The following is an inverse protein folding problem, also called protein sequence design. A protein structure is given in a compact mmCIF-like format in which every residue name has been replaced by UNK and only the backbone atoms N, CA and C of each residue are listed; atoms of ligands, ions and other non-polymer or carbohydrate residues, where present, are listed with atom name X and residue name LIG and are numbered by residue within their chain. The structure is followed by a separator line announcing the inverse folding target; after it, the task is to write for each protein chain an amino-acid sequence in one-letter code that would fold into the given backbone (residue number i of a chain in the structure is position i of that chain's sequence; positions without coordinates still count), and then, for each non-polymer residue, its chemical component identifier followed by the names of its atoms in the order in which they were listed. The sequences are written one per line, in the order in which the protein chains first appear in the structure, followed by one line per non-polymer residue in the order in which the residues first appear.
data_IF_823730249033
#
_entry.id   IF_823730249033
#
_cell.length_a   1.000
_cell.length_b   1.000
_cell.length_c   1.000
_cell.angle_alpha   90.00
_cell.angle_beta   90.00
_cell.angle_gamma   90.00
#
_symmetry.space_group_name_H-M   'P 1'
#
loop_
_entity.id
_entity.type
_entity.pdbx_description
1 polymer ?
#
# COMPACT_ATOMS: atom_id res chain seq x y z
N UNK A 1 -10.75 -16.15 -3.60
CA UNK A 1 -10.67 -15.76 -5.12
C UNK A 1 -11.38 -14.88 -5.10
N UNK A 2 -11.23 -13.70 -5.86
CA UNK A 2 -11.96 -12.98 -6.98
C UNK A 2 -13.07 -13.33 -7.48
N UNK A 3 -14.25 -12.73 -7.24
CA UNK A 3 -15.57 -13.71 -7.83
C UNK A 3 -15.62 -13.40 -9.73
N UNK A 4 -15.35 -14.37 -10.48
CA UNK A 4 -15.17 -13.90 -12.25
C UNK A 4 -16.54 -13.58 -12.61
N UNK A 5 -17.35 -13.37 -12.62
CA UNK A 5 -18.21 -12.22 -13.31
C UNK A 5 -18.16 -10.98 -12.60
N UNK A 6 -17.66 -10.55 -10.79
CA UNK A 6 -17.23 -9.61 -10.73
C UNK A 6 -16.26 -8.60 -11.44
N UNK A 7 -14.83 -9.64 -11.71
CA UNK A 7 -14.14 -9.02 -12.39
C UNK A 7 -14.57 -9.09 -14.22
N UNK A 8 -15.31 -10.07 -14.90
CA UNK A 8 -15.58 -9.62 -15.93
C UNK A 8 -16.33 -8.36 -16.40
N UNK A 9 -17.30 -7.88 -15.35
CA UNK A 9 -18.13 -6.61 -15.22
C UNK A 9 -16.93 -5.71 -14.87
N UNK A 10 -16.23 -5.22 -13.78
CA UNK A 10 -15.28 -4.36 -14.04
C UNK A 10 -13.80 -4.12 -14.93
N UNK A 11 -13.94 -5.20 -16.16
CA UNK A 11 -13.47 -5.17 -17.33
C UNK A 11 -13.53 -4.65 -18.04
N UNK A 12 -15.00 -4.62 -18.69
CA UNK A 12 -16.38 -4.13 -18.88
C UNK A 12 -16.11 -2.24 -19.09
N UNK A 13 -16.09 -2.18 -17.64
CA UNK A 13 -15.92 -0.48 -17.63
C UNK A 13 -14.86 0.11 -18.21
N UNK A 14 -15.13 1.35 -18.38
CA UNK A 14 -14.21 2.08 -19.23
C UNK A 14 -12.65 2.55 -18.30
N UNK A 15 -12.02 3.25 -18.53
CA UNK A 15 -10.47 3.58 -17.51
C UNK A 15 -11.37 4.49 -16.59
N UNK A 16 -11.89 5.24 -17.26
CA UNK A 16 -12.45 6.54 -15.58
C UNK A 16 -12.78 5.67 -14.47
N UNK A 17 -13.93 5.23 -14.85
CA UNK A 17 -14.91 3.90 -13.92
C UNK A 17 -14.16 2.94 -13.24
N UNK A 18 -13.24 2.50 -14.09
CA UNK A 18 -12.41 1.46 -13.12
C UNK A 18 -11.11 2.08 -12.17
N UNK A 19 -11.29 3.35 -12.52
CA UNK A 19 -10.01 4.16 -11.80
C UNK A 19 -11.15 4.64 -10.45
N UNK A 20 -12.50 4.87 -10.67
CA UNK A 20 -13.07 5.20 -9.66
C UNK A 20 -13.45 4.02 -8.63
N UNK A 21 -13.89 2.60 -9.25
CA UNK A 21 -14.06 2.04 -8.77
C UNK A 21 -12.97 1.08 -7.70
N UNK A 22 -11.41 1.31 -8.69
CA UNK A 22 -10.40 0.99 -6.97
C UNK A 22 -10.46 1.92 -5.99
N UNK A 23 -10.51 3.31 -5.98
CA UNK A 23 -10.41 4.09 -5.07
C UNK A 23 -11.56 3.75 -4.46
N UNK A 24 -12.74 3.69 -4.70
CA UNK A 24 -13.69 3.48 -3.63
C UNK A 24 -13.38 1.97 -2.78
N UNK A 25 -13.33 0.45 -3.69
CA UNK A 25 -12.47 -0.26 -3.44
C UNK A 25 -11.45 -0.06 -2.14
N UNK A 26 -10.96 0.65 -2.60
CA UNK A 26 -9.52 1.30 -1.50
C UNK A 26 -9.69 1.59 -0.60
N UNK A 27 -10.86 3.00 -0.65
CA UNK A 27 -11.35 3.41 0.79
C UNK A 27 -12.20 2.73 1.56
N UNK A 28 -13.17 1.78 0.87
CA UNK A 28 -13.64 1.16 1.61
C UNK A 28 -12.80 -0.48 2.86
N UNK A 29 -11.84 -0.13 2.82
CA UNK A 29 -10.82 -1.03 3.33
C UNK A 29 -10.52 0.05 5.10
N UNK A 30 -11.08 -0.55 5.88
CA UNK A 30 -10.75 -0.12 7.50
C UNK A 30 -9.45 -0.12 8.08
N UNK A 31 -8.61 0.49 8.96
CA UNK A 31 -7.59 -0.20 9.61
C UNK A 31 -7.66 -1.45 10.22
N UNK A 32 -8.80 -2.09 10.90
CA UNK A 32 -8.47 -3.25 11.33
C UNK A 32 -8.97 -4.20 10.48
N UNK A 33 -9.30 -4.04 9.31
CA UNK A 33 -9.02 -5.06 8.13
C UNK A 33 -7.74 -6.12 7.85
N UNK A 34 -6.77 -4.50 8.28
CA UNK A 34 -5.09 -4.97 7.85
C UNK A 34 -4.30 -4.51 9.38
N UNK A 35 -4.14 -5.29 10.40
CA UNK A 35 -3.65 -5.14 11.39
C UNK A 35 -2.28 -5.09 11.42
N UNK A 36 -1.79 -4.06 11.03
CA UNK A 36 -0.31 -3.70 10.78
C UNK A 36 0.84 -3.88 12.11
N UNK A 37 1.21 -4.49 12.71
CA UNK A 37 2.27 -5.19 13.52
C UNK A 37 2.48 -3.60 14.04
N UNK A 38 2.73 -3.06 15.42
CA UNK A 38 3.60 -1.81 15.32
C UNK A 38 4.92 -1.64 14.67
N UNK A 39 5.58 -2.33 14.87
CA UNK A 39 6.63 -2.46 13.89
C UNK A 39 6.90 -1.88 12.43
N UNK A 40 5.96 -2.60 12.11
CA UNK A 40 5.63 -2.21 10.62
C UNK A 40 4.98 -0.61 10.25
N UNK A 41 4.23 -0.53 10.98
CA UNK A 41 3.39 0.84 11.10
C UNK A 41 4.54 1.74 11.66
N UNK A 42 5.36 1.90 12.61
CA UNK A 42 6.68 2.71 12.78
C UNK A 42 7.66 2.68 11.10
N UNK A 43 7.96 1.47 10.87
CA UNK A 43 8.47 1.63 9.33
C UNK A 43 7.73 2.94 8.49
N UNK A 44 6.33 2.45 8.04
CA UNK A 44 5.96 3.08 7.25
C UNK A 44 5.30 4.56 7.39
N UNK A 45 5.28 4.83 8.84
CA UNK A 45 5.27 6.57 9.38
C UNK A 45 7.17 7.68 8.80
N UNK A 46 7.71 6.50 9.23
CA UNK A 46 9.29 6.99 8.79
C UNK A 46 9.34 7.15 7.60
N UNK A 47 8.97 5.99 6.43
CA UNK A 47 8.88 6.30 5.07
C UNK A 47 8.32 7.39 4.41
N UNK A 48 7.04 7.76 5.27
CA UNK A 48 5.96 8.74 4.75
C UNK A 48 7.03 9.95 5.45
N UNK A 49 7.39 10.06 5.93
CA UNK A 49 7.87 11.57 6.65
C UNK A 49 9.13 11.79 5.43
N UNK A 50 10.29 10.29 5.36
CA UNK A 50 11.22 10.35 4.49
C UNK A 50 10.86 11.28 3.05
N UNK A 51 9.70 10.54 2.79
CA UNK A 51 9.13 10.95 1.31
C UNK A 51 8.43 12.49 0.90
N UNK A 52 7.55 12.92 2.22
CA UNK A 52 7.49 14.25 2.76
C UNK A 52 8.49 15.45 2.90
N UNK A 53 9.96 14.82 3.50
CA UNK A 53 11.00 16.16 3.58
C UNK A 53 11.67 15.73 2.17
N UNK A 54 12.20 15.11 1.68
CA UNK A 54 12.89 14.87 0.58
C UNK A 54 12.17 13.56 -0.18
N UNK A 55 11.54 14.07 -1.30
CA UNK A 55 10.86 13.40 -2.02
C UNK A 55 12.41 12.00 -3.48
N UNK A 56 13.19 13.36 -3.57
CA UNK A 56 13.96 12.54 -4.78
C UNK A 56 15.15 11.67 -3.69
N UNK A 57 15.25 11.76 -2.44
CA UNK A 57 16.38 10.91 -1.44
C UNK A 57 15.56 9.52 -0.90
N UNK A 58 15.07 9.23 -1.32
CA UNK A 58 14.28 7.69 -1.13
C UNK A 58 14.84 6.60 -1.14
N UNK A 59 15.19 6.19 0.22
CA UNK A 59 16.02 5.05 -0.10
C UNK A 59 15.51 3.80 -0.61
N UNK A 60 16.39 2.63 -1.59
CA UNK A 60 15.98 1.92 -2.09
C UNK A 60 15.45 0.76 -1.06
N UNK A 61 14.30 -0.24 -2.05
CA UNK A 61 13.61 -1.08 -1.15
C UNK A 61 14.87 -2.40 -0.44
N UNK A 62 15.96 -2.56 -1.47
CA UNK A 62 17.02 -3.00 -0.73
C UNK A 62 18.22 -2.70 0.69
N UNK A 63 17.90 -1.84 0.64
CA UNK A 63 18.65 -0.63 1.43
C UNK A 63 17.70 -1.18 2.98
N UNK A 64 16.23 -0.80 2.90
CA UNK A 64 15.00 -0.88 3.71
C UNK A 64 15.05 -2.43 3.64
N UNK A 65 14.77 -3.53 3.59
CA UNK A 65 15.37 -4.84 3.73
C UNK A 65 16.04 -4.70 5.00
N UNK A 66 17.45 -4.23 4.70
CA UNK A 66 18.51 -5.02 5.09
C UNK A 66 18.42 -4.10 6.66
N UNK A 67 18.20 -2.56 6.71
CA UNK A 67 17.76 -2.08 7.85
C UNK A 67 17.07 -2.76 9.01
N UNK A 68 15.90 -3.58 8.27
CA UNK A 68 14.80 -4.08 9.01
C UNK A 68 15.08 -5.74 9.57
N UNK A 69 15.78 -6.02 8.69
CA UNK A 69 16.45 -7.41 9.25
C UNK A 69 17.42 -7.35 10.25
N UNK A 70 18.02 -6.31 10.55
CA UNK A 70 19.09 -5.99 11.51
C UNK A 70 18.68 -5.40 12.82
N UNK A 71 17.39 -4.91 12.74
CA UNK A 71 16.72 -4.35 13.47
C UNK A 71 15.89 -5.29 14.51
N UNK A 72 15.46 -6.44 13.77
CA UNK A 72 15.02 -7.45 14.49
C UNK A 72 16.30 -8.48 15.29
N UNK A 73 17.40 -8.50 15.28
CA UNK A 73 18.32 -9.26 15.87
C UNK A 73 18.93 -8.37 16.92
#
# INVERSE_FOLDING_TARGET
MVNPALLSQAKGLDVADRWQLAAELWASVEAEDFPVAPEIRALLEERRAEAVSDPLVGRTWAEIKADWHDARR
#
